data_IF_987858642904
#
_entry.id   IF_987858642904
#
_cell.length_a   1.000
_cell.length_b   1.000
_cell.length_c   1.000
_cell.angle_alpha   90.00
_cell.angle_beta   90.00
_cell.angle_gamma   90.00
#
_symmetry.space_group_name_H-M   'P 1'
#
loop_
_entity.id
_entity.type
_entity.pdbx_description
1 polymer ?
#
# COMPACT_ATOMS: atom_id res chain seq x y z
N UNK A 1 10.00 12.58 18.38
CA UNK A 1 10.34 12.75 16.98
C UNK A 1 9.16 13.33 16.64
N UNK A 2 9.29 14.54 15.88
CA UNK A 2 7.81 14.50 14.73
C UNK A 2 7.37 13.77 14.40
N UNK A 3 6.12 13.83 13.70
CA UNK A 3 5.04 12.70 13.22
C UNK A 3 4.33 13.23 12.24
N UNK A 4 4.24 13.38 10.79
CA UNK A 4 3.72 13.34 10.36
C UNK A 4 2.58 12.86 9.81
N UNK A 5 1.34 12.68 10.24
CA UNK A 5 0.21 11.38 9.95
C UNK A 5 -0.44 12.17 8.57
N UNK A 6 -0.24 11.25 7.40
CA UNK A 6 -0.38 11.71 5.79
C UNK A 6 -1.77 10.68 5.34
N UNK A 7 -3.35 11.20 4.78
CA UNK A 7 -4.05 10.10 4.53
C UNK A 7 -4.80 10.89 3.36
N UNK A 8 -4.37 9.90 2.42
CA UNK A 8 -5.71 10.08 0.95
C UNK A 8 -6.78 10.06 1.48
N UNK A 9 -7.18 10.77 0.66
CA UNK A 9 -9.08 10.52 0.70
C UNK A 9 -9.70 10.88 -0.92
N UNK A 10 -11.06 10.16 -1.19
CA UNK A 10 -11.39 10.58 -2.18
C UNK A 10 -13.31 10.21 -1.94
N UNK A 11 -14.11 10.92 -1.70
CA UNK A 11 -15.54 10.68 -1.61
C UNK A 11 -15.77 9.85 -0.40
N UNK A 12 -15.09 10.18 0.53
CA UNK A 12 -15.37 9.11 1.53
C UNK A 12 -15.43 10.18 3.29
N UNK A 13 -16.37 10.90 3.25
CA UNK A 13 -15.93 11.80 4.69
C UNK A 13 -16.59 10.95 5.34
N UNK A 14 -17.59 9.95 5.64
CA UNK A 14 -17.92 9.44 6.81
C UNK A 14 -16.83 8.66 7.50
N UNK A 15 -16.07 8.14 6.33
CA UNK A 15 -14.66 7.28 6.66
C UNK A 15 -13.75 8.32 7.46
N UNK A 16 -13.27 9.20 6.45
CA UNK A 16 -12.23 10.34 6.64
C UNK A 16 -12.72 10.93 8.04
N UNK A 17 -14.08 11.14 8.54
CA UNK A 17 -14.48 11.61 10.36
C UNK A 17 -14.09 10.59 11.12
N UNK A 18 -14.14 9.07 10.73
CA UNK A 18 -13.97 8.08 11.53
C UNK A 18 -12.17 8.07 11.99
N UNK A 19 -11.78 8.24 11.20
CA UNK A 19 -10.15 8.12 10.58
C UNK A 19 -9.49 9.53 11.47
N UNK A 20 -9.99 10.24 11.35
CA UNK A 20 -10.04 12.17 12.28
C UNK A 20 -10.12 11.42 13.67
N UNK A 21 -11.18 10.92 14.21
CA UNK A 21 -11.51 11.01 15.55
C UNK A 21 -10.81 9.73 16.14
N UNK A 22 -10.73 8.63 15.45
CA UNK A 22 -9.42 7.58 16.12
C UNK A 22 -8.01 8.77 15.84
N UNK A 23 -7.79 9.45 15.42
CA UNK A 23 -6.63 10.26 15.57
C UNK A 23 -6.41 11.33 16.46
N UNK A 24 -7.59 11.78 16.96
CA UNK A 24 -7.78 12.76 17.98
C UNK A 24 -7.66 12.05 19.25
N UNK A 25 -8.26 10.67 19.11
CA UNK A 25 -7.93 9.72 20.46
C UNK A 25 -6.36 9.18 20.82
N UNK A 26 -5.51 9.26 20.01
CA UNK A 26 -4.20 9.04 20.37
C UNK A 26 -3.68 9.48 21.57
N UNK A 27 -2.98 8.58 22.44
CA UNK A 27 -2.07 9.06 23.85
C UNK A 27 -0.98 10.18 23.37
N UNK A 28 -0.62 9.59 21.41
CA UNK A 28 0.97 10.47 21.32
C UNK A 28 0.32 11.09 20.15
N UNK A 29 0.25 12.60 20.17
CA UNK A 29 -0.68 13.04 19.12
C UNK A 29 0.65 13.32 18.13
N UNK A 30 -0.16 13.64 16.76
CA UNK A 30 0.99 14.15 15.38
C UNK A 30 1.13 15.52 16.02
N UNK A 31 2.44 15.96 15.62
CA UNK A 31 2.26 17.21 15.25
C UNK A 31 1.56 17.51 13.87
N UNK A 32 1.70 17.13 12.80
CA UNK A 32 0.73 17.58 11.27
C UNK A 32 -0.09 16.25 11.02
N UNK A 33 -1.53 16.78 10.80
CA UNK A 33 -1.99 15.65 9.79
C UNK A 33 -2.41 16.50 8.13
N UNK A 34 -1.73 15.81 7.68
CA UNK A 34 -1.98 15.90 5.82
C UNK A 34 -3.15 15.36 5.76
N UNK A 35 -4.47 15.69 5.38
CA UNK A 35 -5.25 14.79 4.40
C UNK A 35 -5.09 15.55 3.22
N UNK A 36 -4.99 14.73 2.15
CA UNK A 36 -5.20 15.18 0.37
C UNK A 36 -6.28 14.70 -0.10
N UNK A 37 -6.58 15.56 -0.73
CA UNK A 37 -8.19 15.74 -1.36
C UNK A 37 -8.01 15.80 -2.70
N UNK A 38 -8.42 15.21 -4.01
CA UNK A 38 -9.27 15.80 -5.38
C UNK A 38 -10.00 17.09 -4.94
N UNK A 39 -8.98 17.80 -6.24
CA UNK A 39 -10.26 19.18 -6.61
C UNK A 39 -11.36 18.56 -6.84
N UNK A 40 -11.68 18.02 -7.72
CA UNK A 40 -12.93 17.55 -7.89
C UNK A 40 -13.91 16.77 -7.24
N UNK A 41 -13.01 16.62 -5.90
CA UNK A 41 -13.96 16.27 -4.84
C UNK A 41 -14.86 17.17 -3.04
N UNK A 42 -15.82 17.51 -4.23
CA UNK A 42 -16.48 18.91 -3.46
C UNK A 42 -17.07 18.13 -2.07
N UNK A 43 -17.52 17.03 -2.03
CA UNK A 43 -18.34 16.73 -1.15
C UNK A 43 -16.80 16.82 0.34
N UNK A 44 -16.10 16.12 0.34
CA UNK A 44 -15.05 16.03 0.59
C UNK A 44 -14.41 17.03 1.54
N UNK A 45 -14.24 18.28 0.61
CA UNK A 45 -13.41 19.61 0.57
C UNK A 45 -14.71 20.65 1.51
N UNK A 46 -16.00 20.46 1.24
CA UNK A 46 -17.04 21.12 2.32
C UNK A 46 -17.18 20.20 3.69
N UNK A 47 -17.15 19.27 3.47
CA UNK A 47 -16.54 18.17 5.39
C UNK A 47 -15.53 18.95 5.95
N UNK A 48 -14.46 18.67 4.98
CA UNK A 48 -12.93 19.52 5.79
C UNK A 48 -13.21 21.47 5.69
N UNK A 49 -13.98 22.07 5.36
CA UNK A 49 -14.27 23.50 5.79
C UNK A 49 -15.06 23.52 6.83
N UNK A 50 -15.89 22.82 7.08
CA UNK A 50 -16.85 22.42 8.53
C UNK A 50 -16.37 21.63 9.17
N UNK A 51 -15.69 21.26 9.43
CA UNK A 51 -14.54 20.42 10.39
C UNK A 51 -14.07 21.09 11.38
N UNK A 52 -14.46 21.06 12.37
CA UNK A 52 -13.55 21.96 13.14
C UNK A 52 -12.99 21.32 14.72
N UNK A 53 -12.24 20.51 14.40
CA UNK A 53 -11.84 19.73 15.73
C UNK A 53 -10.53 20.94 16.52
N UNK A 54 -10.51 20.54 17.59
CA UNK A 54 -9.33 21.36 18.11
C UNK A 54 -7.87 20.49 17.81
N UNK A 55 -7.87 19.42 16.85
CA UNK A 55 -6.98 19.03 16.41
C UNK A 55 -5.68 20.00 15.57
N UNK A 56 -4.74 20.06 16.51
CA UNK A 56 -3.52 21.12 16.51
C UNK A 56 -2.51 20.24 14.87
N UNK A 57 -2.41 20.90 14.02
CA UNK A 57 -1.91 21.08 12.62
C UNK A 57 -2.43 20.00 11.50
N UNK A 58 -3.63 20.33 11.32
CA UNK A 58 -4.58 19.75 10.60
C UNK A 58 -4.57 20.85 9.40
N UNK A 59 -4.00 19.93 8.34
CA UNK A 59 -4.00 20.55 6.90
C UNK A 59 -4.50 20.16 5.81
N UNK A 60 -5.00 20.66 4.93
CA UNK A 60 -5.76 20.34 3.70
C UNK A 60 -4.80 20.35 2.09
N UNK A 61 -4.16 19.62 1.57
CA UNK A 61 -3.66 19.39 0.50
C UNK A 61 -4.16 19.29 -0.49
N UNK A 62 -4.34 19.85 -1.65
CA UNK A 62 -5.65 19.78 -3.14
C UNK A 62 -4.61 19.07 -3.95
N UNK A 63 -5.01 18.30 -4.69
CA UNK A 63 -4.32 17.57 -5.35
C UNK A 63 -5.33 17.47 -7.31
N UNK A 64 -4.82 17.38 -7.99
CA UNK A 64 -5.20 17.42 -9.33
C UNK A 64 -5.51 16.30 -10.14
N UNK A 65 -4.29 15.63 -10.10
CA UNK A 65 -4.19 14.48 -10.54
C UNK A 65 -4.56 13.12 -9.65
N UNK A 66 -5.18 12.26 -10.86
CA UNK A 66 -5.62 11.21 -10.05
C UNK A 66 -4.99 9.92 -9.47
N UNK A 67 -5.23 9.23 -8.52
CA UNK A 67 -4.98 7.91 -8.02
C UNK A 67 -3.95 8.56 -6.47
N UNK A 68 -4.25 7.26 -5.84
CA UNK A 68 -3.64 7.40 -4.42
C UNK A 68 -1.67 7.72 -4.45
N UNK A 69 -1.04 7.69 -5.65
CA UNK A 69 -0.04 8.23 -5.61
C UNK A 69 0.51 9.46 -5.69
N UNK A 70 -0.39 10.07 -7.01
CA UNK A 70 -0.48 11.49 -6.72
C UNK A 70 -0.70 12.15 -5.77
N UNK A 71 -1.97 11.97 -4.82
CA UNK A 71 -2.19 11.96 -3.56
C UNK A 71 -0.97 12.14 -2.64
N UNK A 72 -0.24 10.91 -2.32
CA UNK A 72 0.55 10.52 -1.31
C UNK A 72 2.07 11.62 -1.74
N UNK A 73 2.50 11.28 -2.92
CA UNK A 73 3.11 12.56 -3.41
C UNK A 73 3.74 13.69 -2.67
N UNK A 74 1.95 14.23 -3.14
CA UNK A 74 1.52 15.66 -2.98
C UNK A 74 1.75 16.27 -1.01
N UNK A 75 1.20 14.83 -0.78
CA UNK A 75 1.57 14.63 0.91
C UNK A 75 2.71 15.57 1.21
N UNK A 76 3.51 13.89 0.75
CA UNK A 76 4.68 14.15 1.10
C UNK A 76 5.46 15.10 1.24
N UNK A 77 5.15 16.02 0.19
CA UNK A 77 6.15 17.43 -0.61
C UNK A 77 5.98 18.31 0.35
N UNK A 78 4.63 18.40 1.21
CA UNK A 78 4.47 19.25 2.34
C UNK A 78 4.34 19.00 3.56
N UNK A 79 4.72 17.54 3.92
CA UNK A 79 4.92 16.91 5.11
C UNK A 79 6.79 17.64 5.50
N UNK A 80 6.21 18.20 6.63
CA UNK A 80 7.55 18.32 7.77
C UNK A 80 7.81 17.72 9.10
N UNK A 81 7.62 16.59 9.66
CA UNK A 81 7.52 15.42 10.49
C UNK A 81 8.87 14.72 10.05
N UNK A 82 9.41 14.34 10.86
CA UNK A 82 11.08 13.42 10.98
C UNK A 82 10.51 12.10 10.57
N UNK A 83 9.24 11.79 10.72
CA UNK A 83 8.31 10.54 10.62
C UNK A 83 7.20 11.03 9.95
N UNK A 84 6.54 10.07 8.75
CA UNK A 84 5.65 10.34 8.05
C UNK A 84 4.88 8.81 8.23
N UNK A 85 3.86 8.58 9.34
CA UNK A 85 2.85 7.83 9.04
C UNK A 85 1.87 8.09 8.08
N UNK A 86 1.38 6.80 7.10
CA UNK A 86 0.49 6.81 6.52
C UNK A 86 -0.71 5.73 6.74
N UNK A 87 -1.77 6.24 6.58
CA UNK A 87 -3.32 5.33 7.02
C UNK A 87 -3.94 6.00 5.81
N UNK A 88 -5.23 4.91 5.71
CA UNK A 88 -5.96 5.20 4.95
C UNK A 88 -7.26 6.09 5.78
N UNK A 89 -8.10 6.51 4.61
CA UNK A 89 -9.25 7.36 5.47
C UNK A 89 -10.69 6.18 5.68
N UNK A 90 -10.64 5.14 5.36
CA UNK A 90 -11.20 3.43 6.11
C UNK A 90 -10.62 3.29 7.31
N UNK A 91 -9.64 3.78 7.84
CA UNK A 91 -9.10 3.17 8.99
C UNK A 91 -9.58 3.96 10.26
N UNK A 92 -9.44 3.09 11.56
CA UNK A 92 -9.03 3.91 12.92
C UNK A 92 -8.07 3.10 13.61
N UNK A 93 -7.00 4.04 13.61
CA UNK A 93 -5.51 3.56 14.42
C UNK A 93 -5.89 3.59 15.91
N UNK A 94 -5.56 2.33 16.61
CA UNK A 94 -5.56 2.41 17.84
C UNK A 94 -4.83 3.56 18.63
N UNK A 95 -5.76 3.90 20.00
CA UNK A 95 -5.03 4.68 21.20
C UNK A 95 -3.59 5.02 20.47
N UNK A 96 -2.86 3.52 20.87
CA UNK A 96 -1.50 3.52 21.43
C UNK A 96 -0.56 3.79 19.95
N UNK A 97 -1.10 3.67 18.60
CA UNK A 97 -0.67 3.33 17.52
C UNK A 97 0.95 4.25 16.86
N UNK A 98 0.66 6.13 17.31
CA UNK A 98 1.73 6.45 17.15
C UNK A 98 3.10 6.28 17.74
N UNK A 99 2.76 6.06 19.26
CA UNK A 99 3.29 5.86 20.62
C UNK A 99 3.94 4.22 20.32
N UNK A 100 3.49 3.53 19.43
CA UNK A 100 4.43 2.13 19.36
C UNK A 100 5.22 2.51 17.70
N UNK A 101 4.92 2.88 17.00
CA UNK A 101 5.62 3.33 15.82
C UNK A 101 6.82 4.56 16.20
N UNK A 102 6.76 5.45 17.57
CA UNK A 102 7.83 6.24 17.56
C UNK A 102 9.20 5.24 17.98
N UNK A 103 8.34 4.54 18.90
CA UNK A 103 9.09 3.39 19.47
C UNK A 103 9.75 2.57 18.85
N UNK A 104 9.72 1.93 18.06
CA UNK A 104 10.64 1.05 17.01
C UNK A 104 11.63 2.15 16.23
N UNK A 105 11.00 3.69 16.19
CA UNK A 105 12.17 4.47 15.24
C UNK A 105 13.46 4.82 16.47
N UNK A 106 12.65 5.23 17.76
CA UNK A 106 13.33 5.33 18.82
C UNK A 106 14.70 4.34 18.91
N UNK A 107 14.54 3.18 19.28
CA UNK A 107 15.12 1.83 19.53
C UNK A 107 16.14 1.78 18.90
N UNK A 108 16.01 1.24 17.38
CA UNK A 108 17.30 1.35 16.17
C UNK A 108 16.91 2.36 15.12
N UNK A 109 17.92 3.09 14.75
CA UNK A 109 18.41 3.80 13.93
C UNK A 109 18.44 3.71 12.47
N UNK A 110 18.89 2.35 12.60
CA UNK A 110 18.35 1.11 10.85
C UNK A 110 16.81 0.91 10.89
N UNK A 111 15.97 1.01 11.44
CA UNK A 111 14.63 0.94 11.20
C UNK A 111 14.45 2.04 10.01
N UNK A 112 14.16 2.19 8.79
CA UNK A 112 13.54 2.96 7.91
C UNK A 112 12.09 2.87 7.95
N UNK A 113 11.45 1.90 8.12
CA UNK A 113 9.65 2.30 8.35
C UNK A 113 9.29 0.33 9.51
N UNK A 114 7.77 1.01 9.41
CA UNK A 114 7.31 0.45 10.90
C UNK A 114 5.79 0.37 10.44
N UNK A 115 5.21 -0.63 10.61
CA UNK A 115 3.83 -1.12 10.22
C UNK A 115 3.08 -2.18 11.19
N UNK A 116 1.99 -2.33 10.94
CA UNK A 116 1.33 -3.30 11.92
C UNK A 116 0.52 -4.37 11.45
N UNK A 117 -0.65 -4.80 12.22
CA UNK A 117 -2.09 -4.98 12.16
C UNK A 117 -2.73 -4.32 11.49
N UNK A 118 -3.46 -4.38 10.13
CA UNK A 118 -5.12 -3.66 9.96
C UNK A 118 -6.14 -4.58 10.05
N UNK A 119 -6.71 -4.69 10.84
CA UNK A 119 -7.84 -5.49 11.42
C UNK A 119 -8.40 -5.47 10.16
N UNK A 120 -9.61 -6.67 9.75
CA UNK A 120 -10.67 -6.55 8.97
C UNK A 120 -11.77 -7.43 10.40
N UNK A 121 -13.40 -6.83 9.64
CA UNK A 121 -14.36 -7.68 10.27
C UNK A 121 -14.37 -8.78 9.62
N UNK A 122 -14.68 -9.85 10.67
CA UNK A 122 -14.72 -11.15 10.75
C UNK A 122 -13.42 -12.03 10.28
N UNK A 123 -12.30 -11.56 10.07
CA UNK A 123 -11.45 -12.40 9.42
C UNK A 123 -10.35 -12.97 10.71
N UNK A 124 -11.15 -13.96 11.70
CA UNK A 124 -10.40 -14.78 12.46
C UNK A 124 -9.04 -15.47 12.41
N UNK A 125 -8.34 -15.64 10.80
CA UNK A 125 -7.64 -16.46 10.82
C UNK A 125 -5.97 -15.55 10.95
N UNK A 126 -5.09 -16.60 11.61
CA UNK A 126 -4.26 -15.97 11.74
C UNK A 126 -3.08 -16.31 10.98
N UNK A 127 -1.54 -15.76 11.05
CA UNK A 127 -0.37 -16.39 10.22
C UNK A 127 0.68 -15.64 10.99
N UNK A 128 2.11 -16.05 10.91
CA UNK A 128 3.01 -15.96 11.22
C UNK A 128 4.23 -15.38 10.18
N UNK A 129 3.70 -15.75 9.02
CA UNK A 129 4.71 -15.19 7.63
C UNK A 129 3.84 -14.03 7.32
N UNK A 130 4.27 -12.82 7.44
CA UNK A 130 3.57 -11.60 7.00
C UNK A 130 4.79 -10.86 6.07
N UNK A 131 4.48 -9.74 4.66
CA UNK A 131 5.13 -8.99 4.47
C UNK A 131 6.23 -9.07 3.78
N UNK A 132 6.54 -10.74 2.97
CA UNK A 132 7.85 -11.62 2.80
C UNK A 132 7.74 -11.70 1.22
N UNK A 133 8.83 -11.64 0.70
CA UNK A 133 9.40 -11.23 -1.24
C UNK A 133 10.17 -13.00 -0.84
N UNK A 134 9.10 -14.41 -1.35
CA UNK A 134 9.65 -15.59 -1.57
C UNK A 134 11.10 -15.33 -2.88
N UNK A 135 11.88 -16.38 -2.80
CA UNK A 135 13.12 -16.52 -3.43
C UNK A 135 12.55 -16.21 -4.99
N UNK A 136 11.32 -16.96 -5.38
CA UNK A 136 10.99 -16.74 -7.05
C UNK A 136 10.39 -16.00 -7.62
N UNK A 137 10.21 -14.66 -6.10
CA UNK A 137 9.77 -13.28 -6.57
C UNK A 137 8.06 -13.30 -6.26
N UNK A 138 7.62 -14.40 -5.76
CA UNK A 138 5.88 -14.74 -5.00
C UNK A 138 6.10 -13.30 -3.94
N UNK A 139 4.95 -11.98 -3.43
CA UNK A 139 4.84 -11.62 -2.58
C UNK A 139 3.75 -12.39 -1.67
N UNK A 140 3.86 -12.39 -0.68
CA UNK A 140 3.14 -12.97 0.54
C UNK A 140 3.21 -11.66 1.35
N UNK A 141 1.46 -10.78 1.61
CA UNK A 141 1.11 -10.01 1.90
C UNK A 141 1.01 -10.38 3.55
N UNK A 142 -0.24 -10.96 4.05
CA UNK A 142 -1.00 -11.32 5.33
C UNK A 142 -0.72 -10.10 6.35
N UNK A 143 -0.86 -8.70 6.01
CA UNK A 143 -0.56 -7.88 6.96
C UNK A 143 -1.79 -7.91 7.95
N UNK A 144 -3.06 -8.14 7.38
CA UNK A 144 -4.44 -8.36 8.28
C UNK A 144 -4.46 -9.32 9.20
N UNK A 145 -3.71 -10.71 8.73
CA UNK A 145 -3.61 -11.50 9.74
C UNK A 145 -2.15 -12.40 10.39
N UNK A 146 -1.20 -11.13 10.69
CA UNK A 146 -0.40 -11.48 11.25
C UNK A 146 -0.44 -11.42 12.52
N UNK A 147 -0.12 -12.19 13.81
CA UNK A 147 0.25 -12.67 15.30
C UNK A 147 1.60 -12.64 15.16
N UNK A 148 2.27 -12.53 16.79
CA UNK A 148 3.44 -12.73 17.16
C UNK A 148 4.14 -11.56 17.23
N UNK A 149 5.27 -11.96 17.61
CA UNK A 149 6.06 -11.05 17.94
C UNK A 149 6.78 -9.57 16.40
N UNK A 150 6.85 -8.60 16.61
CA UNK A 150 7.54 -7.65 16.03
C UNK A 150 9.35 -8.05 15.27
N UNK A 151 8.92 -7.87 14.07
CA UNK A 151 9.93 -8.98 13.31
C UNK A 151 10.12 -7.98 11.66
N UNK A 152 11.65 -8.03 10.70
CA UNK A 152 11.43 -7.29 10.19
C UNK A 152 10.67 -8.44 9.06
N UNK A 153 10.52 -7.53 7.67
CA UNK A 153 9.81 -8.03 6.72
C UNK A 153 10.59 -7.13 5.62
N UNK A 154 9.85 -7.51 4.17
CA UNK A 154 10.31 -6.96 2.88
C UNK A 154 9.49 -6.09 2.77
N UNK A 155 7.93 -5.90 2.82
CA UNK A 155 6.86 -5.26 2.89
C UNK A 155 6.25 -5.11 3.85
N UNK A 156 5.95 -3.49 3.94
CA UNK A 156 4.81 -3.12 4.67
C UNK A 156 3.55 -2.76 4.03
N UNK A 157 2.16 -2.53 4.59
CA UNK A 157 0.83 -2.20 4.06
C UNK A 157 0.23 -0.91 3.87
N UNK A 158 -0.06 -0.60 3.17
CA UNK A 158 -0.28 1.30 3.13
C UNK A 158 -1.65 1.33 3.78
N UNK A 159 -2.67 0.84 4.63
CA UNK A 159 -3.68 1.44 5.30
C UNK A 159 -2.61 1.37 7.22
N UNK A 160 -1.26 0.77 7.19
CA UNK A 160 -1.35 0.92 8.50
C UNK A 160 0.69 0.76 8.49
N UNK A 161 1.35 2.02 7.94
CA UNK A 161 2.51 2.32 7.90
C UNK A 161 3.62 3.35 8.31
N UNK A 162 4.83 3.43 8.51
CA UNK A 162 4.96 4.59 8.79
C UNK A 162 6.74 4.81 8.37
N UNK A 163 6.81 5.61 8.12
CA UNK A 163 8.62 5.74 7.40
C UNK A 163 9.55 7.26 7.96
N UNK A 164 10.70 6.78 8.08
CA UNK A 164 11.27 7.60 8.08
C UNK A 164 11.69 8.89 6.86
N UNK A 165 11.17 10.21 7.07
CA UNK A 165 10.45 11.28 6.35
C UNK A 165 12.30 11.41 4.92
N UNK A 166 13.12 11.22 5.71
CA UNK A 166 14.30 11.35 4.82
C UNK A 166 14.79 10.50 3.57
N UNK A 167 14.53 9.42 4.01
CA UNK A 167 14.92 8.27 3.07
C UNK A 167 13.10 7.79 2.24
N UNK A 168 12.52 8.42 2.94
CA UNK A 168 11.31 8.29 1.98
C UNK A 168 11.04 9.57 1.15
N UNK A 169 11.42 10.52 1.40
CA UNK A 169 11.44 11.94 0.53
C UNK A 169 12.51 11.93 -0.89
N UNK A 170 13.69 10.86 -0.62
CA UNK A 170 15.07 10.87 -1.29
C UNK A 170 14.12 9.60 -2.62
N UNK A 171 13.80 8.69 -1.95
CA UNK A 171 12.98 7.87 -3.33
C UNK A 171 11.64 7.87 -3.60
N UNK A 172 10.66 8.85 -2.90
CA UNK A 172 9.38 9.36 -3.51
C UNK A 172 8.24 7.55 -3.41
N UNK A 173 7.51 7.58 -4.29
CA UNK A 173 6.43 6.94 -4.67
C UNK A 173 6.48 6.62 -6.38
N UNK A 174 6.00 5.93 -6.75
CA UNK A 174 6.66 4.96 -7.71
C UNK A 174 5.49 5.37 -9.14
N UNK A 175 5.72 6.76 -9.63
CA UNK A 175 4.77 7.40 -10.58
C UNK A 175 4.62 6.84 -12.05
N UNK A 176 5.08 5.12 -12.08
CA UNK A 176 4.83 4.27 -13.53
C UNK A 176 4.16 3.55 -13.07
N UNK A 177 3.74 3.07 -11.84
CA UNK A 177 2.27 2.51 -11.59
C UNK A 177 1.03 2.93 -12.00
N UNK A 178 0.76 1.67 -12.67
CA UNK A 178 -0.80 1.75 -13.07
C UNK A 178 -2.12 1.63 -12.49
N UNK A 179 -2.97 2.14 -12.97
CA UNK A 179 -4.33 2.37 -11.61
C UNK A 179 -4.88 4.14 -11.97
N UNK A 180 -5.99 3.91 -11.45
CA UNK A 180 -6.73 5.47 -11.60
C UNK A 180 -7.59 5.67 -10.26
N UNK A 181 -6.85 4.66 -8.86
CA UNK A 181 -7.10 4.69 -7.59
C UNK A 181 -6.19 4.10 -6.68
N UNK A 182 -6.56 3.01 -6.62
CA UNK A 182 -5.01 2.53 -5.08
C UNK A 182 -3.80 2.08 -6.19
N UNK A 183 -3.71 1.78 -7.42
CA UNK A 183 -2.35 1.49 -7.67
C UNK A 183 -1.63 0.73 -6.89
N UNK A 184 -2.11 -0.65 -7.19
CA UNK A 184 -1.87 -1.59 -6.16
C UNK A 184 -0.10 -1.78 -6.41
N UNK A 185 0.44 -2.50 -5.43
CA UNK A 185 1.75 -2.74 -5.25
C UNK A 185 2.50 -1.93 -4.95
N UNK A 186 2.12 -0.56 -4.80
CA UNK A 186 3.04 0.76 -4.51
C UNK A 186 3.84 0.23 -3.22
N UNK A 187 3.24 0.11 -2.70
CA UNK A 187 3.95 -0.92 -0.73
C UNK A 187 5.17 -1.75 -1.23
N UNK A 188 5.13 -2.67 -2.37
CA UNK A 188 6.66 -3.79 -2.95
C UNK A 188 7.00 -2.51 -3.96
N UNK A 189 6.99 -1.72 -4.22
CA UNK A 189 7.72 -0.87 -4.68
C UNK A 189 8.60 0.27 -3.96
N UNK A 190 8.13 0.47 -2.43
CA UNK A 190 8.38 1.60 -1.65
C UNK A 190 9.99 0.29 -0.70
N UNK A 191 9.06 -0.86 -0.60
CA UNK A 191 9.75 -1.53 0.32
C UNK A 191 10.92 -2.36 -0.11
N UNK A 192 11.17 -2.36 -1.41
CA UNK A 192 12.09 -2.79 -1.93
C UNK A 192 13.35 -2.01 -2.15
N UNK A 193 12.62 -0.21 -2.49
CA UNK A 193 13.70 0.64 -3.09
C UNK A 193 14.12 1.26 -1.49
N UNK A 194 13.39 0.84 0.13
CA UNK A 194 13.62 1.33 0.99
C UNK A 194 14.90 0.47 1.71
N UNK A 195 14.53 -1.59 1.27
CA UNK A 195 15.81 -2.34 1.72
C UNK A 195 16.61 -2.06 0.48
N UNK A 196 16.91 -1.78 -0.95
CA UNK A 196 17.51 -1.12 -1.26
C UNK A 196 18.88 -0.23 -1.02
N UNK A 197 18.11 0.65 -0.22
CA UNK A 197 18.99 1.53 0.82
C UNK A 197 19.35 1.48 1.62
N UNK A 198 19.71 0.31 2.08
CA UNK A 198 20.14 -0.76 3.16
C UNK A 198 19.07 -0.32 4.41
N UNK A 199 17.62 -0.02 4.72
CA UNK A 199 16.91 0.39 5.77
C UNK A 199 16.10 -0.69 6.10
N UNK A 200 16.30 -1.49 6.94
CA UNK A 200 14.89 -2.20 7.90
C UNK A 200 13.84 -1.92 7.82
N UNK A 201 12.64 -3.25 7.43
CA UNK A 201 11.19 -2.55 7.68
C UNK A 201 10.92 -3.55 8.76
N UNK A 202 9.95 -3.26 9.83
CA UNK A 202 9.49 -3.60 10.97
C UNK A 202 7.96 -3.47 10.96
N UNK A 203 7.10 -5.07 11.09
CA UNK A 203 5.58 -5.49 11.09
C UNK A 203 6.02 -5.84 12.53
N UNK A 204 5.03 -4.88 13.37
CA UNK A 204 4.60 -5.67 14.38
C UNK A 204 2.99 -5.53 14.72
N UNK A 205 2.84 -6.86 14.70
CA UNK A 205 0.97 -6.48 14.92
C UNK A 205 0.13 -5.46 16.15
N UNK A 206 1.44 -5.81 17.09
CA UNK A 206 0.75 -4.47 18.28
C UNK A 206 0.21 -3.56 17.07
N UNK A 207 1.55 -2.45 16.31
CA UNK A 207 0.79 -1.89 16.08
C UNK A 207 -0.58 -1.75 15.16
N UNK A 208 -1.98 -1.50 15.68
CA UNK A 208 -2.73 -1.91 14.86
C UNK A 208 -3.64 -0.77 14.48
N UNK A 209 -4.76 -0.74 13.50
CA UNK A 209 -5.80 0.10 12.95
C UNK A 209 -6.94 -1.18 12.79
N UNK A 210 -8.04 -0.63 12.79
CA UNK A 210 -9.32 -1.31 12.24
C UNK A 210 -9.52 -1.02 10.99
N UNK A 211 -9.59 -1.24 10.13
CA UNK A 211 -9.37 -1.18 8.69
C UNK A 211 -11.22 -1.77 8.23
N UNK A 212 -11.98 -0.43 7.52
CA UNK A 212 -13.78 -0.57 7.46
C UNK A 212 -13.17 -0.41 5.62
N UNK A 213 -13.61 -1.67 5.32
CA UNK A 213 -13.48 -1.42 3.92
C UNK A 213 -14.55 -0.64 3.36
N UNK A 214 -13.70 0.33 3.18
CA UNK A 214 -14.30 1.46 2.18
C UNK A 214 -14.87 1.48 0.55
N UNK A 215 -15.96 2.35 0.22
CA UNK A 215 -16.49 2.30 -1.35
C UNK A 215 -15.23 2.54 -2.10
N UNK A 216 -15.22 1.92 -3.30
CA UNK A 216 -13.98 1.79 -4.45
C UNK A 216 -14.87 2.66 -5.27
N UNK A 217 -13.94 3.50 -6.38
CA UNK A 217 -14.60 4.15 -7.27
C UNK A 217 -13.86 4.21 -8.51
N UNK A 218 -12.88 3.20 -8.68
CA UNK A 218 -11.99 2.87 -9.09
C UNK A 218 -11.69 1.34 -10.08
N UNK A 219 -11.28 0.76 -11.10
CA UNK A 219 -10.89 -0.47 -11.69
C UNK A 219 -10.15 -1.28 -10.62
N UNK A 220 -9.91 -1.26 -9.47
CA UNK A 220 -9.51 -2.41 -8.68
C UNK A 220 -9.98 -2.66 -7.55
N UNK A 221 -11.04 -3.30 -8.09
CA UNK A 221 -12.26 -3.71 -7.12
C UNK A 221 -12.22 -5.78 -7.24
N UNK A 222 -11.46 -5.96 -7.87
CA UNK A 222 -10.58 -7.29 -7.77
C UNK A 222 -10.67 -8.10 -6.39
N UNK A 223 -10.55 -7.40 -5.52
CA UNK A 223 -10.54 -7.80 -3.84
C UNK A 223 -11.66 -7.74 -3.17
N UNK A 224 -12.98 -6.68 -3.59
CA UNK A 224 -14.01 -6.95 -3.44
C UNK A 224 -14.54 -7.86 -4.17
N UNK A 225 -14.34 -9.23 -5.05
CA UNK A 225 -14.89 -9.99 -5.52
C UNK A 225 -15.67 -9.43 -6.87
N UNK A 226 -15.53 -8.50 -7.30
CA UNK A 226 -15.74 -7.69 -8.58
C UNK A 226 -14.88 -8.09 -9.54
N UNK A 227 -15.07 -9.05 -10.85
CA UNK A 227 -14.27 -8.78 -12.01
C UNK A 227 -13.89 -8.11 -12.64
N UNK A 228 -12.84 -7.44 -13.07
CA UNK A 228 -12.03 -6.49 -13.27
C UNK A 228 -10.88 -6.65 -14.35
N UNK A 229 -10.85 -6.40 -15.82
CA UNK A 229 -9.96 -7.23 -15.91
C UNK A 229 -8.85 -5.85 -16.35
N UNK A 230 -8.83 -4.76 -16.69
CA UNK A 230 -8.40 -3.63 -16.16
C UNK A 230 -7.17 -3.57 -14.96
N UNK A 231 -8.40 -4.19 -13.98
CA UNK A 231 -7.16 -4.01 -12.48
C UNK A 231 -6.11 -5.14 -12.61
N UNK A 232 -6.50 -6.29 -13.44
CA UNK A 232 -5.35 -7.46 -12.90
C UNK A 232 -4.38 -7.28 -13.91
N UNK A 233 -4.64 -6.37 -15.52
CA UNK A 233 -3.94 -6.12 -15.59
C UNK A 233 -2.94 -5.51 -15.05
N UNK A 234 -3.41 -4.24 -14.74
CA UNK A 234 -2.69 -3.06 -13.72
C UNK A 234 -1.72 -4.22 -12.97
N UNK A 235 -2.50 -4.49 -11.92
CA UNK A 235 -1.47 -5.23 -10.75
C UNK A 235 -0.49 -6.24 -11.39
N UNK A 236 -0.90 -6.85 -12.50
CA UNK A 236 0.20 -7.69 -12.85
C UNK A 236 1.24 -7.03 -13.78
N UNK A 237 1.30 -5.75 -14.53
CA UNK A 237 1.82 -4.56 -14.72
C UNK A 237 2.89 -3.96 -13.46
N UNK A 238 2.32 -3.80 -12.20
CA UNK A 238 3.16 -3.22 -11.44
C UNK A 238 3.58 -3.89 -10.92
N UNK A 239 3.16 -5.74 -10.04
CA UNK A 239 4.08 -6.40 -9.87
C UNK A 239 5.35 -6.52 -10.57
N UNK A 240 5.65 -6.99 -11.89
CA UNK A 240 6.37 -7.42 -12.88
C UNK A 240 7.43 -6.17 -12.74
N UNK A 241 6.61 -5.01 -13.21
CA UNK A 241 7.67 -3.58 -13.46
C UNK A 241 8.35 -3.87 -11.80
N UNK A 242 8.20 -3.39 -10.51
CA UNK A 242 8.74 -3.65 -9.84
C UNK A 242 9.88 -4.64 -9.88
N UNK A 243 9.38 -6.04 -9.94
CA UNK A 243 10.29 -6.81 -9.15
C UNK A 243 11.48 -7.44 -10.36
N UNK A 244 11.08 -6.79 -11.65
CA UNK A 244 12.28 -6.87 -12.73
C UNK A 244 13.42 -5.11 -12.49
N UNK A 245 12.52 -4.39 -11.95
CA UNK A 245 13.42 -3.39 -11.44
C UNK A 245 14.51 -3.27 -10.23
N UNK A 246 13.92 -4.56 -9.32
CA UNK A 246 14.90 -4.46 -8.21
C UNK A 246 15.42 -6.07 -7.51
N UNK A 247 15.13 -6.93 -7.94
CA UNK A 247 15.42 -8.30 -8.36
C UNK A 247 16.78 -8.85 -9.19
N UNK A 248 18.24 -9.48 -8.77
CA UNK A 248 18.85 -9.88 -9.65
C UNK A 248 18.86 -10.79 -10.73
N UNK A 249 19.67 -10.32 -11.98
CA UNK A 249 19.48 -11.19 -12.94
C UNK A 249 19.19 -12.84 -12.96
N UNK A 250 19.10 -13.47 -11.87
CA UNK A 250 19.23 -15.25 -12.16
C UNK A 250 17.41 -14.71 -11.33
N UNK A 251 17.38 -14.09 -10.37
CA UNK A 251 15.90 -13.92 -9.67
C UNK A 251 14.86 -13.50 -10.83
N UNK A 252 15.16 -12.75 -11.42
CA UNK A 252 14.23 -12.42 -12.81
C UNK A 252 13.72 -13.18 -13.51
N UNK A 253 14.91 -14.51 -14.05
CA UNK A 253 14.52 -15.20 -14.56
C UNK A 253 13.78 -16.18 -14.18
N UNK A 254 13.63 -16.32 -12.87
CA UNK A 254 13.09 -17.63 -12.01
C UNK A 254 11.51 -16.92 -12.32
N UNK A 255 11.13 -15.40 -11.32
CA UNK A 255 10.30 -14.71 -11.23
C UNK A 255 9.35 -14.41 -12.30
N UNK A 256 10.13 -14.36 -13.76
CA UNK A 256 9.10 -14.12 -15.12
C UNK A 256 8.55 -15.99 -15.18
N UNK A 257 9.87 -17.23 -15.37
CA UNK A 257 9.11 -18.49 -15.47
C UNK A 257 8.06 -18.81 -14.68
N UNK A 258 8.24 -18.31 -13.26
CA UNK A 258 7.14 -18.72 -12.36
C UNK A 258 5.56 -18.10 -12.31
N UNK A 259 5.81 -16.47 -13.02
CA UNK A 259 5.27 -15.78 -12.85
C UNK A 259 4.45 -16.14 -14.48
N UNK A 260 4.84 -16.48 -15.28
CA UNK A 260 4.20 -16.93 -16.36
C UNK A 260 3.67 -18.07 -16.28
N UNK A 261 4.23 -19.29 -16.20
CA UNK A 261 4.08 -20.59 -16.05
C UNK A 261 3.10 -20.83 -15.21
N UNK A 262 3.20 -20.27 -13.55
CA UNK A 262 1.86 -20.67 -12.54
C UNK A 262 1.84 -19.58 -12.19
N UNK A 263 2.47 -18.73 -11.47
CA UNK A 263 1.47 -17.16 -11.18
C UNK A 263 1.24 -17.58 -9.47
N UNK A 264 0.17 -16.58 -9.28
CA UNK A 264 -0.95 -16.51 -8.48
C UNK A 264 -2.45 -16.98 -8.70
N UNK A 265 -3.22 -16.97 -7.56
CA UNK A 265 -4.59 -17.26 -7.69
C UNK A 265 -5.29 -15.81 -8.69
N UNK A 266 -4.82 -14.89 -8.11
CA UNK A 266 -5.56 -13.59 -9.14
C UNK A 266 -4.88 -13.53 -10.39
N UNK A 267 -3.75 -13.85 -10.44
CA UNK A 267 -3.04 -13.34 -11.58
C UNK A 267 -2.34 -14.76 -11.92
N UNK A 268 -3.25 -15.61 -12.49
CA UNK A 268 -2.89 -17.04 -12.73
C UNK A 268 -1.78 -17.23 -14.12
N UNK A 269 -1.04 -18.21 -14.23
CA UNK A 269 -0.32 -19.06 -15.17
C UNK A 269 -1.49 -20.11 -15.56
N UNK A 270 -0.86 -20.64 -16.99
CA UNK A 270 -1.28 -21.39 -17.75
C UNK A 270 -1.79 -23.16 -16.87
N UNK A 271 -0.58 -23.32 -15.75
CA UNK A 271 -0.77 -24.44 -14.85
C UNK A 271 -1.76 -24.35 -13.27
N UNK A 272 -1.96 -22.70 -13.40
CA UNK A 272 -3.34 -23.18 -13.02
C UNK A 272 -4.92 -23.35 -13.04
N UNK A 273 -4.96 -23.30 -14.59
CA UNK A 273 -6.10 -23.37 -15.26
C UNK A 273 -6.57 -24.93 -14.77
N UNK A 274 -6.15 -25.92 -14.95
CA UNK A 274 -6.85 -27.36 -14.38
C UNK A 274 -7.85 -27.21 -13.00
N UNK A 275 -7.05 -26.66 -11.96
CA UNK A 275 -7.44 -26.16 -10.50
C UNK A 275 -8.64 -24.99 -10.87
N UNK A 276 -8.66 -24.04 -11.27
CA UNK A 276 -9.81 -22.71 -11.51
C UNK A 276 -10.76 -23.79 -12.19
N UNK A 277 -10.44 -24.33 -13.27
CA UNK A 277 -11.64 -24.93 -14.07
C UNK A 277 -12.66 -26.18 -12.79
N UNK A 278 -11.72 -26.83 -11.68
CA UNK A 278 -12.18 -27.94 -11.13
C UNK A 278 -13.13 -27.17 -9.61
N UNK A 279 -12.30 -25.90 -9.14
CA UNK A 279 -13.25 -25.29 -8.40
C UNK A 279 -14.38 -24.41 -9.41
N UNK A 280 -14.45 -24.15 -10.60
CA UNK A 280 -15.44 -23.75 -10.92
C UNK A 280 -15.68 -22.13 -10.84
N UNK A 281 -14.32 -21.63 -11.25
CA UNK A 281 -14.16 -20.24 -11.15
C UNK A 281 -14.93 -19.74 -12.21
N UNK A 282 -14.76 -18.45 -12.08
CA UNK A 282 -15.67 -17.42 -13.44
C UNK A 282 -14.37 -16.82 -14.07
N UNK A 283 -14.77 -16.49 -15.00
CA UNK A 283 -13.78 -15.26 -15.77
C UNK A 283 -11.89 -15.79 -16.14
N UNK A 284 -11.94 -17.25 -15.88
CA UNK A 284 -10.46 -18.04 -16.45
C UNK A 284 -9.48 -17.14 -17.17
N UNK A 285 -10.06 -17.45 -18.18
CA UNK A 285 -9.39 -16.82 -19.80
C UNK A 285 -9.61 -15.49 -19.57
N UNK A 286 -10.59 -14.78 -19.67
CA UNK A 286 -10.37 -12.89 -19.40
C UNK A 286 -9.19 -12.67 -18.26
N UNK A 287 -9.26 -13.28 -17.23
CA UNK A 287 -7.63 -13.21 -16.05
C UNK A 287 -6.58 -13.78 -16.48
N UNK A 288 -6.74 -14.79 -17.30
CA UNK A 288 -4.88 -15.46 -17.44
C UNK A 288 -5.00 -14.46 -18.60
N UNK A 289 -5.92 -13.89 -19.33
CA UNK A 289 -5.34 -12.53 -21.13
C UNK A 289 -4.79 -11.44 -19.85
N UNK A 290 -5.32 -10.80 -19.21
CA UNK A 290 -5.18 -9.65 -18.70
C UNK A 290 -3.66 -9.87 -18.14
N UNK A 291 -3.79 -10.50 -17.16
CA UNK A 291 -2.29 -11.27 -16.40
C UNK A 291 -1.39 -10.99 -17.63
N UNK A 292 -1.44 -11.91 -18.62
CA UNK A 292 -0.71 -11.95 -19.63
C UNK A 292 0.00 -10.02 -20.24
N UNK A 293 -1.35 -9.52 -20.52
CA UNK A 293 -1.42 -8.32 -21.32
C UNK A 293 -0.13 -7.54 -19.98
N UNK A 294 -0.63 -7.38 -18.88
CA UNK A 294 0.22 -6.48 -17.92
C UNK A 294 1.76 -6.54 -17.45
N UNK A 295 1.78 -8.16 -17.71
CA UNK A 295 3.18 -8.50 -17.70
C UNK A 295 4.07 -8.43 -19.01
N UNK A 296 3.58 -8.71 -20.50
CA UNK A 296 4.33 -8.39 -21.29
C UNK A 296 4.79 -6.77 -21.49
N UNK A 297 3.96 -5.92 -20.97
CA UNK A 297 3.65 -4.35 -20.96
C UNK A 297 5.06 -3.76 -19.70
N UNK A 298 4.73 -4.63 -18.93
CA UNK A 298 5.41 -4.31 -18.07
C UNK A 298 7.57 -4.31 -18.36
N UNK A 299 7.32 -5.79 -18.57
CA UNK A 299 8.68 -6.17 -19.74
C UNK A 299 8.99 -4.63 -20.80
N UNK A 300 8.03 -4.68 -21.28
CA UNK A 300 8.55 -4.01 -22.77
C UNK A 300 8.96 -2.43 -21.97
N UNK A 301 8.15 -2.09 -21.27
CA UNK A 301 8.82 -0.92 -20.16
C UNK A 301 9.70 -0.73 -19.78
N UNK A 302 10.44 -1.68 -19.11
CA UNK A 302 11.83 -2.14 -18.33
C UNK A 302 12.60 -1.95 -19.55
N UNK A 303 12.39 -2.83 -21.27
CA UNK A 303 13.18 -2.85 -21.89
C UNK A 303 13.50 -1.09 -22.29
N UNK A 304 12.39 -0.81 -22.34
CA UNK A 304 12.72 0.78 -22.92
C UNK A 304 13.60 1.72 -22.00
N UNK A 305 13.68 1.42 -21.21
CA UNK A 305 14.67 2.28 -20.24
C UNK A 305 16.05 2.03 -20.12
N UNK A 306 16.65 0.93 -20.73
CA UNK A 306 17.79 0.32 -20.89
C UNK A 306 18.55 0.95 -21.68
N UNK A 307 17.50 1.19 -23.26
CA UNK A 307 17.96 2.00 -24.32
C UNK A 307 18.20 3.58 -24.45
N UNK A 308 17.82 4.09 -23.06
CA UNK A 308 18.09 5.46 -23.10
C UNK A 308 19.22 5.83 -21.80
#
# INVERSE_FOLDING_TARGET
MTITVLIPTYRRPQDLQRCLSALEAQKRQAEEILVVVRDTDVETREFLTGYAPPMLGLRVVTVVSPGVLAAMNAGLAEATGEIIALTDDDTAPYPDWLARIESHFAADPCVGGVGGRDWQANDLRSRRVVGIIQWHGRVIGNHHLGVGEARAVDVLKGANCAYRAEPLKAIGFETRLRGGGAQVHWELSLGMAMRAAGWKLIYDPAVGVDHFTGERFDEDVNHRGVFNAAGIANTSYNETLILLGHLPPLRRAVFLSWAFLVGTWAEPGPLQVPRLLARRERNIWPRLLATYTGRLSAIHAVRKKVRL
#
